data_IF_109128438255
#
_entry.id   IF_109128438255
#
_cell.length_a   1.000
_cell.length_b   1.000
_cell.length_c   1.000
_cell.angle_alpha   90.00
_cell.angle_beta   90.00
_cell.angle_gamma   90.00
#
_symmetry.space_group_name_H-M   'P 1'
#
loop_
_entity.id
_entity.type
_entity.pdbx_description
1 polymer ?
#
# COMPACT_ATOMS: atom_id res chain seq x y z
N UNK A 1 -13.60 -11.49 -3.18
CA UNK A 1 -12.93 -11.32 -4.97
C UNK A 1 -11.48 -12.21 -5.22
N UNK A 2 -11.55 -12.06 -6.42
CA UNK A 2 -10.76 -13.45 -7.18
C UNK A 2 -9.00 -12.27 -6.87
N UNK A 3 -7.72 -13.05 -6.89
CA UNK A 3 -6.73 -12.48 -7.19
C UNK A 3 -7.00 -12.59 -8.78
N UNK A 4 -6.17 -11.71 -9.49
CA UNK A 4 -5.76 -11.72 -10.51
C UNK A 4 -4.93 -12.15 -11.51
N UNK A 5 -3.65 -12.62 -10.29
CA UNK A 5 -2.83 -13.19 -10.98
C UNK A 5 -3.00 -14.55 -10.80
N UNK A 6 -3.48 -15.64 -10.29
CA UNK A 6 -3.63 -16.87 -10.10
C UNK A 6 -4.95 -17.36 -9.52
N UNK A 7 -6.30 -16.69 -9.40
CA UNK A 7 -7.38 -16.73 -9.76
C UNK A 7 -7.77 -17.34 -7.68
N UNK A 8 -7.10 -17.35 -7.00
CA UNK A 8 -7.22 -17.71 -5.54
C UNK A 8 -8.46 -16.17 -4.88
N UNK A 9 -8.57 -17.21 -3.82
CA UNK A 9 -8.99 -16.01 -3.07
C UNK A 9 -8.72 -14.90 -2.12
N UNK A 10 -8.89 -13.57 -2.55
CA UNK A 10 -8.17 -12.75 -1.14
C UNK A 10 -8.78 -12.61 0.14
N UNK A 11 -8.17 -12.23 0.66
CA UNK A 11 -8.39 -11.79 2.25
C UNK A 11 -7.85 -10.71 2.67
N UNK A 12 -8.91 -9.47 3.37
CA UNK A 12 -8.61 -8.29 4.40
C UNK A 12 -7.64 -8.69 5.26
N UNK A 13 -6.66 -8.15 5.20
CA UNK A 13 -5.13 -8.10 6.06
C UNK A 13 -4.98 -6.28 6.58
N UNK A 14 -4.44 -6.30 7.28
CA UNK A 14 -3.88 -4.92 7.27
C UNK A 14 -1.98 -5.24 7.98
N UNK A 15 -1.68 -4.36 6.53
CA UNK A 15 -0.05 -4.41 6.28
C UNK A 15 0.98 -3.14 6.60
N UNK A 16 2.07 -3.29 6.44
CA UNK A 16 2.97 -1.74 6.48
C UNK A 16 3.44 -2.16 4.45
N UNK A 17 3.82 -1.30 3.63
CA UNK A 17 3.86 -1.17 2.70
C UNK A 17 4.63 -0.07 2.26
N UNK A 18 5.96 -0.21 1.55
CA UNK A 18 6.67 0.88 1.16
C UNK A 18 6.23 1.27 -0.47
N UNK A 19 6.24 2.67 -0.47
CA UNK A 19 6.38 3.18 -1.78
C UNK A 19 7.12 4.30 -1.67
N UNK A 20 7.86 4.00 -3.73
CA UNK A 20 8.94 4.93 -3.87
C UNK A 20 8.24 5.93 -4.65
N UNK A 21 8.46 6.81 -3.79
CA UNK A 21 7.74 8.35 -4.52
C UNK A 21 8.81 9.23 -5.88
N UNK A 22 9.93 9.07 -5.53
CA UNK A 22 11.47 9.47 -6.13
C UNK A 22 12.15 8.55 -6.32
N UNK A 23 13.53 8.72 -6.81
CA UNK A 23 14.37 7.90 -6.60
C UNK A 23 15.44 7.95 -5.95
N UNK A 24 15.53 8.80 -5.27
CA UNK A 24 15.96 8.80 -3.95
C UNK A 24 15.15 9.13 -2.39
N UNK A 25 13.69 8.79 -2.32
CA UNK A 25 12.80 8.87 -0.95
C UNK A 25 11.93 7.42 -1.32
N UNK A 26 11.24 6.90 -0.11
CA UNK A 26 10.74 6.32 -0.11
C UNK A 26 9.92 6.44 0.95
N UNK A 27 8.63 5.97 0.96
CA UNK A 27 7.81 6.07 2.26
C UNK A 27 7.48 4.58 2.65
N UNK A 28 7.15 4.45 3.85
CA UNK A 28 6.66 3.37 4.14
C UNK A 28 5.12 3.28 4.91
N UNK A 29 3.75 3.53 4.65
CA UNK A 29 3.01 3.60 4.98
C UNK A 29 2.34 2.28 5.71
N UNK A 30 2.12 2.18 7.15
CA UNK A 30 1.52 1.52 8.15
C UNK A 30 0.02 1.54 8.19
N UNK A 31 -0.20 0.40 8.91
CA UNK A 31 -1.25 -0.37 9.05
C UNK A 31 -2.12 -0.03 7.78
N UNK A 32 -1.68 -0.27 6.45
CA UNK A 32 -2.50 0.09 5.71
C UNK A 32 -3.75 -1.44 5.41
N UNK A 33 -4.83 -1.12 5.04
CA UNK A 33 -5.73 -2.09 4.75
C UNK A 33 -5.52 -2.58 3.50
N UNK A 34 -5.32 -4.00 3.25
CA UNK A 34 -5.31 -4.29 1.70
C UNK A 34 -5.57 -5.67 1.34
N UNK A 35 -5.63 -6.07 0.28
CA UNK A 35 -6.47 -7.56 -0.25
C UNK A 35 -5.13 -8.45 -0.49
N UNK A 36 -5.19 -9.71 0.40
CA UNK A 36 -4.12 -10.45 -0.12
C UNK A 36 -4.39 -12.05 0.05
N UNK A 37 -4.07 -12.24 -1.28
CA UNK A 37 -4.28 -13.93 -2.35
C UNK A 37 -3.75 -14.58 -1.17
N UNK A 38 -4.44 -15.67 -0.80
CA UNK A 38 -4.09 -16.89 0.55
C UNK A 38 -3.26 -17.83 -0.64
N UNK A 39 -3.21 -17.71 -1.75
CA UNK A 39 -2.61 -18.94 -2.56
C UNK A 39 -1.21 -18.63 -3.31
N UNK A 40 -1.16 -16.91 -3.41
CA UNK A 40 0.33 -16.87 -3.95
C UNK A 40 0.73 -15.61 -3.50
N UNK A 41 0.29 -15.09 -2.26
CA UNK A 41 0.61 -13.61 -1.71
C UNK A 41 0.70 -12.57 -2.48
N UNK A 42 0.02 -12.28 -3.76
CA UNK A 42 -0.57 -11.24 -3.74
C UNK A 42 -1.03 -9.64 -3.39
N UNK A 43 -0.54 -8.76 -3.39
CA UNK A 43 -1.25 -7.46 -2.66
C UNK A 43 -1.87 -6.87 -3.40
N UNK A 44 -3.53 -6.58 -3.51
CA UNK A 44 -3.48 -6.01 -4.16
C UNK A 44 -4.76 -4.66 -3.43
N UNK A 45 -5.19 -3.77 -3.49
CA UNK A 45 -5.54 -2.05 -2.57
C UNK A 45 -6.76 -1.64 -3.78
N UNK A 46 -8.02 -1.80 -2.74
CA UNK A 46 -9.33 -1.37 -2.85
C UNK A 46 -9.00 -0.22 -3.91
N UNK A 47 -10.02 0.65 -4.55
CA UNK A 47 -9.91 1.63 -5.23
C UNK A 47 -10.06 3.15 -4.23
N UNK A 48 -10.66 2.81 -3.35
CA UNK A 48 -11.19 3.70 -2.50
C UNK A 48 -9.79 4.23 -1.55
N UNK A 49 -9.22 3.06 -1.07
CA UNK A 49 -7.64 3.05 -0.69
C UNK A 49 -7.02 3.56 -1.41
N UNK A 50 -6.52 2.88 -2.43
CA UNK A 50 -5.54 3.38 -3.55
C UNK A 50 -5.60 5.10 -3.81
N UNK A 51 -7.13 5.86 -4.01
CA UNK A 51 -7.04 6.81 -3.86
C UNK A 51 -6.40 7.84 -2.50
N UNK A 52 -6.88 7.02 -1.27
CA UNK A 52 -6.44 7.95 0.03
C UNK A 52 -4.59 7.36 -0.04
N UNK A 53 -4.19 6.83 -0.75
CA UNK A 53 -2.61 6.78 -0.54
C UNK A 53 -2.26 7.08 -1.27
N UNK A 54 -2.69 7.47 -2.36
CA UNK A 54 -2.08 8.80 -3.69
C UNK A 54 -2.28 10.24 -2.90
N UNK A 55 -3.32 10.21 -1.89
CA UNK A 55 -3.17 11.93 -1.41
C UNK A 55 -1.85 11.52 -0.14
N UNK A 56 -1.77 10.78 0.34
CA UNK A 56 -0.94 10.64 1.28
C UNK A 56 0.56 11.13 1.07
N UNK A 57 0.69 10.31 -0.37
CA UNK A 57 1.88 10.16 -1.05
C UNK A 57 2.19 11.88 -1.83
N UNK A 58 1.05 12.47 -2.01
CA UNK A 58 1.19 13.75 -2.83
C UNK A 58 1.76 14.53 -1.57
N UNK A 59 1.77 14.53 -0.31
CA UNK A 59 1.67 15.55 0.62
C UNK A 59 3.00 15.24 1.43
N UNK A 60 3.77 14.08 1.04
CA UNK A 60 5.00 13.70 1.83
C UNK A 60 6.37 15.03 1.43
N UNK A 61 6.99 15.03 2.38
CA UNK A 61 8.37 15.47 1.67
C UNK A 61 9.22 14.56 0.81
N UNK A 62 9.33 15.17 -0.32
CA UNK A 62 9.94 14.43 -1.16
C UNK A 62 11.73 14.62 -1.46
N UNK A 63 11.80 15.60 -0.34
CA UNK A 63 13.52 15.56 0.10
C UNK A 63 14.04 14.88 1.43
N UNK A 64 13.02 13.59 2.04
CA UNK A 64 13.31 12.65 2.60
C UNK A 64 13.57 11.45 2.07
N UNK A 65 14.95 10.90 2.62
CA UNK A 65 15.24 9.57 1.76
C UNK A 65 14.24 8.52 2.27
N UNK A 66 13.89 8.82 3.64
CA UNK A 66 12.47 7.56 4.34
C UNK A 66 11.52 8.41 5.26
N UNK A 67 10.60 8.14 5.05
CA UNK A 67 9.04 8.79 5.38
C UNK A 67 8.80 7.66 5.98
N UNK A 68 8.11 7.62 7.16
CA UNK A 68 6.82 6.65 7.90
C UNK A 68 5.40 7.66 8.34
N UNK A 69 4.77 6.70 7.83
CA UNK A 69 3.50 7.63 8.13
C UNK A 69 2.57 6.36 8.09
N UNK A 70 1.43 6.43 9.07
CA UNK A 70 0.19 5.78 10.14
C UNK A 70 -0.72 5.84 8.91
N UNK A 71 -1.31 4.88 8.09
CA UNK A 71 -2.40 5.45 6.94
C UNK A 71 -3.68 5.91 7.98
N UNK A 72 -3.96 5.37 8.53
CA UNK A 72 -5.59 5.63 9.96
C UNK A 72 -5.23 7.18 10.76
N UNK A 73 -3.97 7.70 10.88
CA UNK A 73 -3.71 8.43 11.66
C UNK A 73 -4.98 9.59 11.55
#
# INVERSE_FOLDING_TARGET
MRCRVCGGQLESRITDLPFKVSDSSIVILRSLPVLQCRQCGETELEQATMLRVDQLLAAVDVSAELEVIRYAA
#
